data_IF_763188141103
#
_entry.id   IF_763188141103
#
_cell.length_a   1.000
_cell.length_b   1.000
_cell.length_c   1.000
_cell.angle_alpha   90.00
_cell.angle_beta   90.00
_cell.angle_gamma   90.00
#
_symmetry.space_group_name_H-M   'P 1'
#
loop_
_entity.id
_entity.type
_entity.pdbx_description
1 polymer ?
#
# COMPACT_ATOMS: atom_id res chain seq x y z
N UNK A 1 1.23 -30.79 -4.20
CA UNK A 1 0.23 -29.66 -4.27
C UNK A 1 1.30 -28.94 -3.91
N UNK A 2 2.00 -28.01 -5.24
CA UNK A 2 2.77 -26.38 -4.70
C UNK A 2 1.16 -25.38 -4.39
N UNK A 3 1.37 -24.78 -3.70
CA UNK A 3 0.30 -24.02 -3.13
C UNK A 3 0.60 -22.95 -4.13
N UNK A 4 -0.11 -22.76 -4.72
CA UNK A 4 -0.45 -21.54 -5.92
C UNK A 4 0.18 -20.19 -5.32
N UNK A 5 1.32 -19.39 -5.13
CA UNK A 5 1.87 -18.59 -4.55
C UNK A 5 0.76 -17.11 -5.22
N UNK A 6 0.43 -16.72 -4.46
CA UNK A 6 -0.87 -15.53 -4.65
C UNK A 6 -0.26 -14.41 -4.98
N UNK A 7 0.22 -13.35 -6.27
CA UNK A 7 0.87 -12.70 -6.74
C UNK A 7 0.88 -11.46 -5.56
N UNK A 8 0.24 -11.49 -4.67
CA UNK A 8 -0.68 -10.28 -4.09
C UNK A 8 0.28 -10.56 -2.43
N UNK A 9 0.62 -9.03 -2.40
CA UNK A 9 1.33 -8.88 -1.36
C UNK A 9 0.77 -7.90 -0.38
N UNK A 10 0.51 -8.78 0.94
CA UNK A 10 -0.66 -7.69 1.76
C UNK A 10 0.47 -6.87 2.45
N UNK A 11 0.10 -5.51 2.39
CA UNK A 11 0.80 -4.32 3.37
C UNK A 11 1.23 -5.20 4.75
N UNK A 12 0.26 -5.75 5.66
CA UNK A 12 -0.45 -6.10 6.90
C UNK A 12 0.43 -7.73 7.25
N UNK A 13 1.45 -8.05 5.94
CA UNK A 13 2.06 -9.66 6.63
C UNK A 13 3.61 -9.00 6.80
N UNK A 14 3.77 -7.39 6.08
CA UNK A 14 5.26 -7.12 6.83
C UNK A 14 5.32 -6.31 7.63
N UNK A 15 3.84 -6.00 8.29
CA UNK A 15 4.23 -4.98 9.49
C UNK A 15 4.92 -5.31 10.33
N UNK A 16 5.07 -6.60 11.00
CA UNK A 16 5.60 -7.46 12.26
C UNK A 16 7.20 -7.15 12.10
N UNK A 17 7.56 -7.44 11.11
CA UNK A 17 8.84 -7.17 10.46
C UNK A 17 9.18 -5.78 10.59
N UNK A 18 8.35 -4.97 9.91
CA UNK A 18 8.67 -3.07 10.08
C UNK A 18 9.08 -2.77 11.51
N UNK A 19 8.31 -3.10 12.62
CA UNK A 19 7.89 -3.00 13.95
C UNK A 19 9.41 -3.50 14.60
N UNK A 20 9.69 -4.87 14.55
CA UNK A 20 10.74 -5.45 14.73
C UNK A 20 11.88 -4.91 14.50
N UNK A 21 12.06 -4.15 13.18
CA UNK A 21 13.31 -4.08 12.72
C UNK A 21 13.52 -2.71 13.31
N UNK A 22 12.40 -1.79 13.53
CA UNK A 22 12.59 -0.58 13.87
C UNK A 22 12.93 -0.36 15.36
N UNK A 23 11.96 -1.67 15.87
CA UNK A 23 12.89 -1.70 17.67
C UNK A 23 14.56 -2.25 18.09
N UNK A 24 15.23 -2.96 17.13
CA UNK A 24 16.19 -3.60 17.05
C UNK A 24 17.45 -2.69 16.51
N UNK A 25 17.05 -1.67 15.64
CA UNK A 25 17.44 -0.43 14.66
C UNK A 25 16.74 0.73 14.70
N UNK A 26 16.76 1.57 15.96
CA UNK A 26 16.05 2.62 15.73
C UNK A 26 16.47 3.50 14.78
N UNK A 27 17.72 3.69 14.51
CA UNK A 27 18.32 4.80 13.45
C UNK A 27 18.20 4.35 11.95
N UNK A 28 17.26 2.97 11.87
CA UNK A 28 17.81 2.35 10.24
C UNK A 28 16.21 3.26 9.68
N UNK A 29 16.45 3.88 8.51
CA UNK A 29 15.99 4.71 7.88
C UNK A 29 15.33 3.27 6.65
N UNK A 30 14.40 3.34 7.02
CA UNK A 30 13.38 2.43 5.70
C UNK A 30 12.46 3.41 4.73
N UNK A 31 13.41 2.99 3.36
CA UNK A 31 12.23 4.22 2.18
C UNK A 31 11.51 2.76 1.38
N UNK A 32 10.13 2.86 0.74
CA UNK A 32 9.43 2.23 0.52
C UNK A 32 8.77 3.07 -1.00
N UNK A 33 9.39 2.45 -2.15
CA UNK A 33 9.44 2.97 -3.72
C UNK A 33 8.24 1.87 -4.14
N UNK A 34 7.37 2.31 -5.08
CA UNK A 34 6.35 1.81 -5.86
C UNK A 34 6.48 2.31 -6.86
N UNK A 35 6.19 1.72 -8.26
CA UNK A 35 6.07 1.97 -9.83
C UNK A 35 4.76 1.41 -10.09
N UNK A 36 3.99 2.04 -10.90
CA UNK A 36 2.65 1.79 -11.64
C UNK A 36 2.68 1.05 -13.25
N UNK A 37 3.75 1.54 -13.48
CA UNK A 37 4.63 0.92 -15.15
C UNK A 37 4.04 -0.39 -15.51
N UNK A 38 4.49 -1.32 -14.86
CA UNK A 38 4.11 -2.51 -14.80
C UNK A 38 2.75 -2.95 -15.20
N UNK A 39 1.62 -2.42 -14.71
CA UNK A 39 0.60 -1.93 -14.57
C UNK A 39 -0.73 -1.52 -15.87
N UNK A 40 0.25 -0.12 -15.66
CA UNK A 40 0.12 1.17 -16.95
C UNK A 40 0.79 0.88 -18.11
N UNK A 41 1.58 0.28 -18.74
CA UNK A 41 1.95 0.33 -20.25
C UNK A 41 1.26 -1.00 -20.61
N UNK A 42 1.22 -1.98 -20.28
CA UNK A 42 0.08 -2.89 -20.83
C UNK A 42 -1.52 -2.69 -21.13
N UNK A 43 -2.43 -1.40 -20.20
CA UNK A 43 -3.32 -0.82 -20.54
C UNK A 43 -2.95 0.16 -21.27
N UNK A 44 -2.12 0.93 -21.43
CA UNK A 44 -1.83 1.91 -22.43
C UNK A 44 -1.90 1.44 -24.01
N UNK A 45 -1.35 0.47 -23.86
CA UNK A 45 -0.97 -0.41 -25.21
C UNK A 45 -2.24 -1.34 -25.93
N UNK A 46 -2.79 -1.38 -25.08
CA UNK A 46 -4.51 -2.25 -24.91
C UNK A 46 -5.09 -1.35 -26.48
N UNK A 47 -5.58 -1.81 -27.46
CA UNK A 47 -6.61 -1.58 -28.28
C UNK A 47 -8.04 -1.10 -27.73
N UNK A 48 -8.06 -1.57 -26.54
CA UNK A 48 -9.71 -1.01 -25.94
C UNK A 48 -9.57 0.13 -25.22
N UNK A 49 -8.40 0.45 -25.14
CA UNK A 49 -7.98 1.79 -24.31
C UNK A 49 -8.62 2.97 -25.32
N UNK A 50 -7.88 2.88 -26.88
CA UNK A 50 -7.84 4.10 -27.89
C UNK A 50 -9.57 4.28 -27.78
N UNK A 51 -10.50 2.82 -27.59
CA UNK A 51 -11.90 4.06 -27.86
C UNK A 51 -12.46 4.39 -27.23
N UNK A 52 -11.66 4.24 -25.40
CA UNK A 52 -12.50 4.92 -24.65
C UNK A 52 -11.31 5.89 -24.17
N UNK A 53 -10.47 6.65 -24.83
CA UNK A 53 -9.40 7.53 -23.82
C UNK A 53 -10.34 8.70 -25.40
N UNK A 54 -11.00 8.48 -26.64
CA UNK A 54 -11.30 9.31 -27.58
C UNK A 54 -12.75 10.82 -26.93
N UNK A 55 -13.03 9.78 -26.03
CA UNK A 55 -14.10 10.90 -24.90
C UNK A 55 -13.20 11.81 -23.73
N UNK A 56 -12.63 11.25 -23.18
CA UNK A 56 -12.38 11.37 -21.92
C UNK A 56 -10.96 11.90 -21.53
N UNK A 57 -9.88 11.72 -22.63
CA UNK A 57 -9.15 12.89 -22.38
C UNK A 57 -8.39 14.46 -23.02
N UNK A 58 -8.18 15.16 -21.70
CA UNK A 58 -8.03 16.44 -21.79
C UNK A 58 -6.47 16.61 -23.22
N UNK A 59 -5.88 15.84 -23.99
CA UNK A 59 -5.03 15.72 -24.14
C UNK A 59 -5.35 14.58 -25.55
N UNK A 60 -5.13 15.15 -26.87
CA UNK A 60 -5.45 13.96 -27.72
C UNK A 60 -5.39 12.52 -27.39
N UNK A 61 -5.61 11.53 -28.34
CA UNK A 61 -5.27 10.33 -28.14
C UNK A 61 -4.02 10.24 -29.00
N UNK A 62 -2.75 10.35 -28.22
CA UNK A 62 -1.45 10.81 -28.83
C UNK A 62 -1.29 9.01 -29.14
N UNK A 63 -0.36 9.03 -30.65
CA UNK A 63 0.39 8.14 -31.86
C UNK A 63 1.66 7.95 -30.74
N UNK A 64 1.95 8.46 -29.39
CA UNK A 64 3.03 8.43 -28.83
C UNK A 64 3.42 7.39 -28.38
N UNK A 65 4.32 6.84 -28.00
CA UNK A 65 4.78 5.73 -26.99
C UNK A 65 4.42 6.12 -25.30
N UNK A 66 4.13 5.00 -24.85
CA UNK A 66 3.97 5.05 -23.26
C UNK A 66 5.39 5.53 -22.56
N UNK A 67 4.86 6.64 -21.58
CA UNK A 67 5.95 7.15 -20.98
C UNK A 67 5.71 6.73 -19.55
N UNK A 68 6.89 6.30 -19.16
CA UNK A 68 7.19 6.13 -17.66
C UNK A 68 6.93 6.68 -16.78
N UNK A 69 6.39 6.49 -15.65
CA UNK A 69 6.28 7.61 -14.73
C UNK A 69 7.28 6.86 -13.51
N UNK A 70 7.70 6.10 -13.88
CA UNK A 70 9.07 5.46 -13.05
C UNK A 70 8.52 5.69 -11.41
N UNK A 71 9.60 5.67 -10.57
CA UNK A 71 9.12 4.90 -9.17
C UNK A 71 9.18 6.48 -8.07
N UNK A 72 7.85 6.42 -7.42
CA UNK A 72 7.29 7.22 -6.68
C UNK A 72 7.53 7.16 -4.84
N UNK A 73 8.29 7.46 -4.00
CA UNK A 73 8.49 7.13 -3.00
C UNK A 73 7.18 7.21 -1.70
N UNK A 74 7.06 6.53 -1.21
CA UNK A 74 5.89 6.21 -0.29
C UNK A 74 6.10 5.62 0.93
N UNK A 75 7.48 6.04 1.50
CA UNK A 75 8.05 5.77 2.68
C UNK A 75 7.08 6.13 4.21
N UNK A 76 6.36 7.11 3.60
CA UNK A 76 5.31 7.72 4.51
C UNK A 76 4.50 6.72 5.50
N UNK A 77 3.78 5.37 4.31
CA UNK A 77 2.98 4.83 4.07
C UNK A 77 3.71 3.52 5.32
N UNK A 78 4.60 3.57 5.62
CA UNK A 78 5.19 2.68 6.74
C UNK A 78 5.45 3.04 8.09
N UNK A 79 5.47 4.65 8.08
CA UNK A 79 5.82 5.42 9.09
C UNK A 79 4.66 5.01 10.28
N UNK A 80 4.93 5.23 11.77
CA UNK A 80 4.47 5.03 12.93
C UNK A 80 3.23 6.19 12.57
N UNK A 81 2.12 5.52 13.37
CA UNK A 81 0.62 6.35 13.63
C UNK A 81 1.58 7.60 14.07
N UNK A 82 0.76 8.84 13.82
CA UNK A 82 0.93 9.89 14.94
C UNK A 82 -0.18 10.65 15.87
N UNK A 83 -0.07 10.64 16.74
CA UNK A 83 -1.05 11.23 17.54
C UNK A 83 -2.27 12.01 16.82
N UNK A 84 -1.93 12.64 15.88
CA UNK A 84 -3.00 13.57 14.90
C UNK A 84 -3.33 12.13 14.07
N UNK A 85 -2.76 11.33 13.60
CA UNK A 85 -3.22 10.45 12.73
C UNK A 85 -4.67 9.48 13.87
N UNK A 86 -4.10 9.68 15.20
CA UNK A 86 -5.28 8.81 15.79
C UNK A 86 -6.27 9.50 16.08
N UNK A 87 -6.53 11.17 16.20
CA UNK A 87 -7.48 12.29 16.52
C UNK A 87 -8.64 12.04 15.05
N UNK A 88 -7.26 12.47 14.00
CA UNK A 88 -8.24 11.98 12.46
C UNK A 88 -9.50 11.07 12.52
N UNK A 89 -8.62 9.83 12.36
CA UNK A 89 -9.11 8.57 12.26
C UNK A 89 -10.51 8.28 13.45
N UNK A 90 -10.64 8.56 14.76
CA UNK A 90 -11.38 8.79 15.57
C UNK A 90 -12.54 10.06 15.41
N UNK A 91 -12.30 10.98 14.77
CA UNK A 91 -13.27 11.52 14.30
C UNK A 91 -13.88 11.86 13.23
N UNK A 92 -13.10 11.43 11.99
CA UNK A 92 -13.76 11.11 10.93
C UNK A 92 -13.87 10.06 10.06
N UNK A 93 -13.09 8.92 10.55
CA UNK A 93 -13.17 7.62 10.17
C UNK A 93 -13.70 6.23 11.27
N UNK A 94 -14.98 6.53 11.77
CA UNK A 94 -15.31 5.76 13.16
C UNK A 94 -15.32 4.38 12.64
N UNK A 95 -15.90 3.98 11.14
CA UNK A 95 -16.24 3.12 10.87
C UNK A 95 -14.80 2.42 10.59
N UNK A 96 -13.77 2.85 10.75
CA UNK A 96 -12.41 2.58 9.99
C UNK A 96 -12.51 1.63 8.84
N UNK A 97 -13.20 2.36 7.61
CA UNK A 97 -13.10 1.46 6.20
C UNK A 97 -12.24 2.56 5.23
N UNK A 98 -11.38 1.83 5.06
CA UNK A 98 -10.98 2.68 3.93
C UNK A 98 -11.93 3.00 2.49
N UNK A 99 -11.68 3.74 2.37
CA UNK A 99 -13.09 4.68 1.03
C UNK A 99 -12.66 3.70 -0.52
N UNK A 100 -13.22 3.55 -0.86
CA UNK A 100 -13.17 2.81 -2.45
C UNK A 100 -12.14 4.11 -3.06
N UNK A 101 -11.24 3.50 -3.81
CA UNK A 101 -10.45 4.41 -5.02
C UNK A 101 -10.97 4.12 -6.33
N UNK A 102 -10.97 4.95 -7.06
CA UNK A 102 -11.29 5.20 -8.18
C UNK A 102 -10.28 3.93 -9.11
N UNK A 103 -10.83 3.78 -10.17
CA UNK A 103 -10.19 2.50 -10.96
C UNK A 103 -8.61 3.64 -10.98
N UNK A 104 -7.37 2.94 -10.87
CA UNK A 104 -5.94 3.47 -11.22
C UNK A 104 -5.83 3.77 -12.78
N UNK A 105 -6.44 2.84 -13.52
CA UNK A 105 -6.10 2.96 -15.44
C UNK A 105 -6.66 4.59 -15.30
N UNK A 106 -8.15 4.27 -15.30
CA UNK A 106 -8.77 6.00 -15.48
C UNK A 106 -8.23 6.87 -14.75
N UNK A 107 -7.66 6.86 -13.44
CA UNK A 107 -7.13 8.01 -12.88
C UNK A 107 -5.55 8.72 -13.23
N UNK A 108 -4.91 7.54 -13.38
CA UNK A 108 -3.21 8.04 -14.00
C UNK A 108 -3.64 7.53 -15.09
N UNK A 109 -3.91 7.26 -16.12
CA UNK A 109 -3.33 7.23 -17.69
C UNK A 109 -4.39 8.39 -18.31
N UNK A 110 -5.43 8.80 -17.91
CA UNK A 110 -5.79 10.35 -18.00
C UNK A 110 -4.74 11.61 -17.81
N UNK A 111 -3.80 11.68 -16.89
CA UNK A 111 -3.24 12.18 -16.54
C UNK A 111 -1.28 12.16 -17.24
N UNK A 112 -0.49 13.74 -17.04
CA UNK A 112 0.52 13.56 -17.43
C UNK A 112 1.16 13.11 -17.05
N UNK A 113 2.80 12.37 -17.12
CA UNK A 113 3.49 11.45 -16.05
C UNK A 113 3.91 12.19 -15.04
N UNK A 114 4.22 13.80 -15.06
CA UNK A 114 4.64 14.42 -13.77
C UNK A 114 3.05 14.44 -13.13
N UNK A 115 2.13 14.67 -13.24
CA UNK A 115 1.13 14.44 -12.46
C UNK A 115 0.80 12.76 -12.34
N UNK A 116 1.03 11.82 -12.84
CA UNK A 116 1.14 10.44 -12.30
C UNK A 116 1.76 9.95 -11.33
N UNK A 117 3.11 10.96 -10.91
CA UNK A 117 3.66 10.64 -9.76
C UNK A 117 3.09 11.42 -8.56
N UNK A 118 2.79 12.42 -8.49
CA UNK A 118 1.76 13.06 -7.71
C UNK A 118 0.86 12.20 -7.24
N UNK A 119 0.21 11.82 -8.30
CA UNK A 119 -1.22 11.17 -7.89
C UNK A 119 -0.87 9.63 -7.59
N UNK A 120 0.17 8.92 -8.10
CA UNK A 120 0.51 7.80 -7.69
C UNK A 120 -0.06 7.48 -5.95
N UNK A 121 0.66 7.93 -5.03
CA UNK A 121 0.65 8.42 -3.82
C UNK A 121 -0.73 7.37 -3.21
N UNK A 122 -1.65 8.52 -3.65
CA UNK A 122 -2.54 8.65 -3.75
C UNK A 122 -3.56 7.01 -4.06
N UNK A 123 -3.43 6.23 -4.79
CA UNK A 123 -3.35 4.92 -5.51
C UNK A 123 -3.25 3.94 -4.29
N UNK A 124 -1.92 4.41 -3.95
CA UNK A 124 -1.39 3.57 -2.44
C UNK A 124 -2.34 3.09 -1.61
N UNK A 125 -2.40 4.24 -1.03
CA UNK A 125 -3.26 3.91 0.16
C UNK A 125 -4.00 5.69 -0.36
N UNK A 126 -5.65 5.72 0.14
CA UNK A 126 -6.39 6.57 0.43
C UNK A 126 -6.44 7.10 1.42
N UNK A 127 -6.48 7.02 2.52
CA UNK A 127 -6.46 7.38 4.01
C UNK A 127 -5.35 6.88 4.95
N UNK A 128 -4.01 7.63 4.84
CA UNK A 128 -2.97 6.89 5.16
C UNK A 128 -2.89 6.94 6.82
N UNK A 129 -3.37 8.25 7.38
CA UNK A 129 -3.82 8.02 8.80
C UNK A 129 -4.31 6.84 9.64
N UNK A 130 -5.36 6.01 8.75
CA UNK A 130 -6.03 5.30 9.03
C UNK A 130 -5.25 3.77 9.06
N UNK A 131 -4.36 3.63 7.85
CA UNK A 131 -3.41 2.72 7.36
C UNK A 131 -2.93 2.25 8.14
N UNK A 132 -1.68 3.60 8.99
CA UNK A 132 -0.96 3.98 9.87
C UNK A 132 -1.44 2.69 11.09
N UNK A 133 -2.81 3.38 11.73
CA UNK A 133 -3.41 3.03 12.94
C UNK A 133 -3.59 1.65 12.81
N UNK A 134 -4.04 0.67 11.54
CA UNK A 134 -4.86 -0.37 11.47
C UNK A 134 -3.54 -1.49 11.46
N UNK A 135 -2.28 -0.71 11.12
CA UNK A 135 -0.39 -1.25 10.89
C UNK A 135 -0.24 -2.08 12.46
N UNK A 136 -0.03 -0.23 12.98
CA UNK A 136 -0.01 -0.71 14.61
C UNK A 136 -0.95 -1.52 15.59
N UNK A 137 -1.86 -1.30 15.14
CA UNK A 137 -3.58 -2.11 16.00
C UNK A 137 -3.01 -4.01 15.67
N UNK A 138 -2.29 -4.27 14.29
CA UNK A 138 -2.34 -5.12 13.96
C UNK A 138 -1.20 -6.08 14.19
N UNK A 139 -0.04 -5.07 14.76
CA UNK A 139 1.61 -5.43 15.25
C UNK A 139 1.07 -5.87 16.47
N UNK A 140 0.29 -4.72 17.93
CA UNK A 140 -0.70 -5.25 19.01
C UNK A 140 -0.79 -7.07 19.27
N UNK A 141 -1.89 -7.08 18.31
CA UNK A 141 -2.46 -8.45 17.91
C UNK A 141 -1.34 -9.44 17.98
N UNK A 142 -0.13 -9.11 16.92
CA UNK A 142 0.43 -10.13 16.59
C UNK A 142 1.66 -10.58 17.81
N UNK A 143 2.23 -9.37 18.64
CA UNK A 143 3.05 -9.65 19.88
C UNK A 143 2.51 -10.64 20.87
N UNK A 144 0.63 -10.05 20.61
CA UNK A 144 -0.23 -11.07 22.03
C UNK A 144 -0.36 -12.26 21.18
N UNK A 145 -0.37 -12.75 20.17
CA UNK A 145 -0.66 -13.78 20.08
C UNK A 145 0.51 -14.64 19.84
N UNK A 146 2.53 -14.10 19.44
CA UNK A 146 3.50 -14.67 19.59
C UNK A 146 3.94 -14.53 21.11
N UNK A 147 3.14 -13.86 22.02
CA UNK A 147 3.44 -14.09 23.57
C UNK A 147 2.65 -16.00 23.57
N UNK A 148 1.34 -15.20 23.67
CA UNK A 148 0.89 -16.94 23.65
C UNK A 148 1.39 -18.23 23.33
N UNK A 149 1.91 -18.05 21.96
CA UNK A 149 2.49 -18.96 21.13
C UNK A 149 3.46 -19.34 22.25
N UNK A 150 4.39 -18.92 23.19
CA UNK A 150 5.44 -18.90 23.48
C UNK A 150 5.54 -19.57 24.98
N UNK A 151 4.12 -19.01 25.67
CA UNK A 151 3.47 -19.94 26.90
C UNK A 151 2.94 -20.79 26.70
N UNK A 152 2.35 -21.66 25.82
CA UNK A 152 1.69 -22.63 25.53
C UNK A 152 3.03 -23.79 25.25
N UNK A 153 4.24 -23.38 24.36
CA UNK A 153 5.60 -23.74 24.35
C UNK A 153 5.98 -24.23 25.22
N UNK A 154 6.34 -23.07 26.67
CA UNK A 154 6.83 -24.02 27.62
C UNK A 154 6.21 -24.86 28.21
N UNK A 155 4.97 -24.68 28.29
CA UNK A 155 4.00 -25.52 29.34
C UNK A 155 4.11 -26.87 28.33
N UNK A 156 3.80 -27.28 27.14
CA UNK A 156 4.51 -28.27 26.45
C UNK A 156 5.70 -29.24 27.12
N UNK A 157 6.44 -28.20 27.31
CA UNK A 157 8.17 -28.72 27.45
C UNK A 157 8.13 -29.40 29.37
N UNK A 158 7.13 -28.85 29.48
CA UNK A 158 7.18 -28.97 31.30
C UNK A 158 6.83 -30.56 31.83
N UNK A 159 6.03 -30.87 31.18
CA UNK A 159 4.76 -31.93 31.33
C UNK A 159 5.46 -32.99 30.47
N UNK A 160 6.79 -33.11 29.55
CA UNK A 160 7.85 -34.31 29.04
C UNK A 160 8.60 -34.59 30.03
#
# INVERSE_FOLDING_TARGET
MQKAHQPFFFTLDFCPILHRLRTLHPNLVLTFNISFDTILEPIWNDTRWEDMNQFMLTSPPNSDAYLEMGFVDVSDLIALPTDEDRAYVAEHLADRRMPATPPLEEGLLSETPANRRVLGRHYVVKELALFRVLMREHYGIYVKCEKERKERAADATTVS
#
